data_IF_070582187263
#
_entry.id   IF_070582187263
#
_cell.length_a   1.000
_cell.length_b   1.000
_cell.length_c   1.000
_cell.angle_alpha   90.00
_cell.angle_beta   90.00
_cell.angle_gamma   90.00
#
_symmetry.space_group_name_H-M   'P 1'
#
loop_
_entity.id
_entity.type
_entity.pdbx_description
1 polymer ?
#
# COMPACT_ATOMS: atom_id res chain seq x y z
N UNK A 1 20.60 9.13 24.59
CA UNK A 1 21.33 8.04 23.36
C UNK A 1 20.60 8.23 22.29
N UNK A 2 21.52 8.14 21.16
CA UNK A 2 21.15 8.32 19.96
C UNK A 2 20.54 6.80 19.45
N UNK A 3 19.05 6.38 19.32
CA UNK A 3 18.63 5.51 18.88
C UNK A 3 19.13 4.49 17.93
N UNK A 4 19.06 3.39 18.60
CA UNK A 4 19.96 2.16 16.88
C UNK A 4 18.98 1.93 16.17
N UNK A 5 18.59 2.68 14.99
CA UNK A 5 18.03 1.62 14.00
C UNK A 5 18.39 0.88 12.94
N UNK A 6 17.62 -0.75 12.86
CA UNK A 6 18.02 -1.46 11.16
C UNK A 6 16.96 -1.32 10.79
N UNK A 7 17.49 -1.33 9.38
CA UNK A 7 16.72 -1.15 7.90
C UNK A 7 16.82 -2.66 7.04
N UNK A 8 15.90 -3.66 7.41
CA UNK A 8 16.14 -4.78 5.97
C UNK A 8 15.56 -3.76 4.26
N UNK A 9 16.96 -4.33 3.77
CA UNK A 9 16.97 -3.71 2.49
C UNK A 9 16.65 -4.58 1.38
N UNK A 10 15.18 -4.59 0.45
CA UNK A 10 14.95 -5.74 -0.44
C UNK A 10 14.99 -5.13 -1.67
N UNK A 11 16.28 -4.93 -2.48
CA UNK A 11 16.40 -4.18 -3.62
C UNK A 11 15.10 -4.54 -4.75
N UNK A 12 15.12 -5.97 -4.74
CA UNK A 12 14.39 -6.73 -5.58
C UNK A 12 14.85 -7.23 -7.37
N UNK A 13 13.44 -6.89 -8.20
CA UNK A 13 14.22 -6.83 -9.41
C UNK A 13 13.91 -5.45 -10.44
N UNK A 14 14.20 -5.83 -11.66
CA UNK A 14 14.40 -4.55 -12.25
C UNK A 14 14.82 -3.74 -12.14
N UNK A 15 14.36 -2.32 -12.19
CA UNK A 15 14.80 -1.30 -11.81
C UNK A 15 15.54 -0.82 -10.32
N UNK A 16 14.69 -1.94 -9.45
CA UNK A 16 14.88 -1.84 -8.04
C UNK A 16 16.02 -1.87 -7.66
N UNK A 17 17.01 -2.92 -7.62
CA UNK A 17 18.50 -2.30 -7.49
C UNK A 17 19.07 -0.90 -7.78
N UNK A 18 18.67 -0.50 -9.09
CA UNK A 18 19.51 0.55 -9.18
C UNK A 18 18.84 1.81 -8.84
N UNK A 19 17.87 1.78 -8.42
CA UNK A 19 17.00 3.30 -7.62
C UNK A 19 17.24 2.99 -6.10
N UNK A 20 17.50 1.29 -5.24
CA UNK A 20 17.75 1.29 -4.19
C UNK A 20 19.16 1.44 -3.60
N UNK A 21 19.97 1.99 -4.37
CA UNK A 21 21.43 2.34 -4.52
C UNK A 21 21.78 3.78 -4.43
N UNK A 22 20.29 4.54 -5.12
CA UNK A 22 20.69 5.98 -4.60
C UNK A 22 19.70 6.67 -3.76
N UNK A 23 18.82 5.60 -3.11
CA UNK A 23 18.27 5.34 -1.94
C UNK A 23 19.01 5.50 -0.74
N UNK A 24 20.06 4.77 -0.76
CA UNK A 24 21.04 4.36 0.29
C UNK A 24 22.34 5.36 0.30
N UNK A 25 22.21 6.01 -0.62
CA UNK A 25 23.36 7.04 -0.96
C UNK A 25 22.67 8.35 -0.07
N UNK A 26 21.67 8.52 -0.57
CA UNK A 26 20.69 9.77 0.13
C UNK A 26 20.75 9.49 1.84
N UNK A 27 20.54 7.93 2.27
CA UNK A 27 20.10 7.51 3.70
C UNK A 27 21.89 7.67 4.18
N UNK A 28 22.84 7.26 3.35
CA UNK A 28 24.13 7.42 4.11
C UNK A 28 24.63 8.96 4.18
N UNK A 29 24.27 10.19 3.71
CA UNK A 29 24.12 11.63 3.71
C UNK A 29 22.72 12.31 5.05
N UNK A 30 22.25 10.88 5.26
CA UNK A 30 20.84 11.64 6.14
C UNK A 30 21.74 11.28 7.97
N UNK A 31 22.19 9.46 8.14
CA UNK A 31 22.82 9.36 8.92
C UNK A 31 24.51 10.29 9.31
N UNK A 32 25.42 10.82 8.31
CA UNK A 32 26.18 11.58 8.24
C UNK A 32 25.98 13.09 9.11
N UNK A 33 25.12 13.52 8.53
CA UNK A 33 24.38 14.92 8.73
C UNK A 33 23.34 15.23 10.10
N UNK A 34 22.96 13.73 10.33
CA UNK A 34 21.69 13.61 11.72
C UNK A 34 22.63 12.69 12.84
N UNK A 35 23.64 12.56 12.55
CA UNK A 35 24.37 11.79 13.81
C UNK A 35 23.48 10.65 13.69
N UNK A 36 22.47 9.97 13.02
CA UNK A 36 21.63 9.06 13.31
C UNK A 36 22.71 7.60 12.89
N UNK A 37 22.27 6.56 13.95
CA UNK A 37 22.89 5.32 14.01
C UNK A 37 21.71 4.44 13.36
N UNK A 38 22.27 4.32 11.53
CA UNK A 38 21.09 3.26 11.19
C UNK A 38 21.77 2.27 11.25
N UNK A 39 21.95 0.81 10.65
CA UNK A 39 22.13 -0.36 9.74
C UNK A 39 21.52 -1.41 9.18
N UNK A 40 21.78 -1.28 7.90
CA UNK A 40 20.93 -2.02 7.25
C UNK A 40 21.61 -3.54 6.60
N UNK A 41 21.11 -4.03 6.03
CA UNK A 41 20.90 -5.80 5.76
C UNK A 41 20.32 -5.96 4.69
N UNK A 42 20.90 -6.92 3.19
CA UNK A 42 20.33 -6.63 2.17
C UNK A 42 19.81 -7.97 1.98
N UNK A 43 18.73 -8.43 1.53
CA UNK A 43 17.85 -9.43 1.65
C UNK A 43 17.57 -9.83 -0.12
N UNK A 44 17.24 -11.16 -0.44
CA UNK A 44 16.95 -11.30 -1.57
C UNK A 44 14.98 -11.19 -1.51
N UNK A 45 14.39 -11.04 -2.33
CA UNK A 45 12.97 -11.13 -2.71
C UNK A 45 12.56 -11.45 -4.48
N UNK A 46 11.55 -11.48 -4.38
CA UNK A 46 10.75 -11.71 -5.65
C UNK A 46 11.57 -12.20 -7.06
N UNK A 47 11.82 -12.37 -7.88
CA UNK A 47 12.37 -12.32 -9.19
C UNK A 47 14.06 -13.24 -8.91
N UNK A 48 14.74 -12.46 -7.95
CA UNK A 48 15.97 -12.51 -7.95
C UNK A 48 15.79 -13.65 -6.41
N UNK A 49 14.92 -13.29 -5.70
CA UNK A 49 14.58 -14.66 -4.69
C UNK A 49 14.54 -16.19 -5.15
N UNK A 50 13.80 -16.05 -6.29
CA UNK A 50 12.96 -17.34 -7.67
C UNK A 50 14.54 -17.91 -8.09
N UNK A 51 15.10 -17.37 -8.50
CA UNK A 51 16.32 -17.50 -9.07
C UNK A 51 17.53 -17.92 -8.02
N UNK A 52 17.56 -17.43 -6.78
CA UNK A 52 19.00 -17.51 -5.69
C UNK A 52 18.53 -18.61 -5.14
N UNK A 53 17.15 -18.75 -4.78
CA UNK A 53 16.66 -20.05 -3.56
C UNK A 53 15.45 -20.70 -3.68
N UNK A 54 14.91 -20.53 -5.23
CA UNK A 54 14.03 -21.05 -5.74
C UNK A 54 12.28 -20.98 -5.05
N UNK A 55 12.14 -19.98 -4.20
CA UNK A 55 10.97 -19.11 -4.13
C UNK A 55 10.67 -17.75 -3.85
N UNK A 56 9.94 -16.82 -4.06
CA UNK A 56 9.67 -15.50 -4.23
C UNK A 56 9.89 -14.55 -2.64
N UNK A 57 10.04 -15.42 -2.00
CA UNK A 57 9.75 -15.18 -0.32
C UNK A 57 10.70 -15.81 0.46
N UNK A 58 12.06 -16.04 0.30
CA UNK A 58 12.69 -16.87 1.21
C UNK A 58 12.53 -16.79 2.81
N UNK A 59 12.42 -17.78 3.51
CA UNK A 59 12.51 -18.04 5.11
C UNK A 59 13.80 -16.62 5.93
N UNK A 60 15.22 -16.81 5.33
CA UNK A 60 15.72 -16.01 5.93
C UNK A 60 15.83 -14.57 5.58
N UNK A 61 14.71 -14.37 4.26
CA UNK A 61 14.38 -12.68 4.17
C UNK A 61 13.23 -12.39 5.40
N UNK A 62 11.93 -13.23 5.32
CA UNK A 62 11.61 -12.94 6.64
C UNK A 62 12.26 -12.86 7.64
N UNK A 63 12.91 -13.69 8.37
CA UNK A 63 13.42 -13.60 9.64
C UNK A 63 14.32 -12.12 9.84
N UNK A 64 14.73 -11.67 8.67
CA UNK A 64 15.82 -10.93 8.54
C UNK A 64 14.78 -9.22 8.56
N UNK A 65 13.14 -9.30 7.74
CA UNK A 65 12.63 -8.41 8.19
C UNK A 65 12.00 -7.92 9.38
N UNK A 66 11.95 -9.31 10.51
CA UNK A 66 11.39 -9.14 12.14
C UNK A 66 12.07 -8.66 12.56
N UNK A 67 14.21 -8.94 12.22
CA UNK A 67 15.31 -8.26 13.26
C UNK A 67 15.08 -6.64 12.62
N UNK A 68 14.60 -6.26 12.11
CA UNK A 68 14.29 -4.96 11.13
C UNK A 68 13.69 -3.89 11.86
N UNK A 69 13.49 -2.32 12.24
CA UNK A 69 12.60 -1.89 12.40
C UNK A 69 11.79 -1.51 11.05
N UNK A 70 12.66 -1.14 10.08
CA UNK A 70 11.55 -1.33 8.71
C UNK A 70 12.19 -1.79 7.97
N UNK A 71 11.12 -1.77 6.59
CA UNK A 71 11.76 -2.50 5.30
C UNK A 71 11.87 -1.41 4.18
N UNK A 72 12.97 -1.00 3.59
CA UNK A 72 12.86 -0.56 2.26
C UNK A 72 12.78 -1.15 1.36
N UNK A 73 12.06 -1.41 0.44
CA UNK A 73 11.71 -2.46 -0.57
C UNK A 73 11.47 -1.49 -2.05
N UNK A 74 11.98 -2.04 -2.73
CA UNK A 74 12.37 -1.86 -4.61
C UNK A 74 11.37 -2.33 -5.33
N UNK A 75 11.72 -3.34 -5.90
CA UNK A 75 9.89 -3.53 -7.02
C UNK A 75 10.58 -4.73 -7.19
N UNK A 76 9.19 -5.39 -7.52
CA UNK A 76 9.70 -6.67 -7.68
C UNK A 76 8.57 -7.63 -9.16
N UNK A 77 9.17 -8.13 -9.54
CA UNK A 77 8.47 -9.17 -11.08
C UNK A 77 9.41 -8.59 -12.34
N UNK A 78 9.23 -9.57 -13.05
CA UNK A 78 8.98 -8.91 -14.58
C UNK A 78 8.85 -10.19 -15.56
N UNK A 79 8.81 -10.24 -16.91
CA UNK A 79 8.72 -11.01 -17.99
C UNK A 79 9.06 -12.35 -18.16
N UNK A 80 10.09 -12.45 -17.20
CA UNK A 80 10.45 -13.88 -16.98
C UNK A 80 9.39 -14.63 -16.02
N UNK A 81 9.15 -13.83 -14.60
CA UNK A 81 8.39 -15.02 -13.99
C UNK A 81 6.88 -14.77 -14.25
N UNK A 82 6.06 -14.03 -15.07
CA UNK A 82 4.71 -13.70 -15.01
C UNK A 82 4.06 -15.33 -15.64
N UNK A 83 4.38 -15.90 -16.03
CA UNK A 83 3.89 -17.52 -16.63
C UNK A 83 3.44 -18.46 -15.08
N UNK A 84 4.79 -17.98 -14.15
CA UNK A 84 4.44 -18.94 -13.13
C UNK A 84 3.30 -18.72 -12.47
N UNK A 85 2.93 -20.07 -11.91
CA UNK A 85 1.64 -20.31 -10.79
C UNK A 85 1.30 -18.96 -10.35
N UNK A 86 0.12 -18.53 -9.70
CA UNK A 86 -0.26 -17.26 -9.32
C UNK A 86 0.75 -17.06 -7.59
N UNK A 87 0.73 -18.32 -6.90
CA UNK A 87 1.56 -18.12 -6.06
C UNK A 87 2.65 -18.51 -5.79
N UNK A 88 3.56 -18.63 -6.91
CA UNK A 88 4.80 -18.64 -6.99
C UNK A 88 5.30 -17.39 -8.04
N UNK A 89 4.45 -16.35 -8.25
CA UNK A 89 4.53 -15.03 -8.78
C UNK A 89 5.90 -14.13 -7.94
N UNK A 90 6.35 -13.61 -8.18
CA UNK A 90 7.23 -12.13 -7.31
C UNK A 90 6.47 -11.55 -6.84
N UNK A 91 5.13 -10.74 -7.27
CA UNK A 91 4.34 -10.08 -6.86
C UNK A 91 3.63 -10.53 -5.82
N UNK A 92 2.59 -11.30 -6.05
CA UNK A 92 1.75 -12.28 -4.99
C UNK A 92 2.53 -12.69 -3.99
N UNK A 93 3.62 -13.58 -4.15
CA UNK A 93 4.36 -14.76 -3.20
C UNK A 93 5.46 -14.08 -2.74
N UNK A 94 5.04 -12.92 -2.77
CA UNK A 94 6.26 -12.14 -1.89
C UNK A 94 5.61 -10.74 -0.92
N UNK A 95 4.94 -10.12 -1.73
CA UNK A 95 4.33 -8.70 -1.26
C UNK A 95 2.78 -9.17 -0.53
N UNK A 96 2.12 -10.04 -0.74
CA UNK A 96 1.10 -10.66 0.09
C UNK A 96 1.17 -11.15 1.53
N UNK A 97 2.15 -12.07 1.30
CA UNK A 97 2.77 -12.68 3.05
C UNK A 97 3.14 -11.53 3.16
N UNK A 98 4.29 -10.70 3.04
CA UNK A 98 4.87 -9.66 3.85
C UNK A 98 3.91 -9.02 4.59
N UNK A 99 3.03 -7.86 3.49
CA UNK A 99 2.16 -7.89 4.24
C UNK A 99 1.26 -8.30 5.64
N UNK A 100 0.32 -9.18 5.13
CA UNK A 100 0.06 -10.18 5.91
C UNK A 100 0.69 -10.28 7.45
N UNK A 101 2.05 -10.67 7.22
CA UNK A 101 2.81 -10.73 8.32
C UNK A 101 3.16 -10.18 9.31
N UNK A 102 3.32 -9.14 8.83
CA UNK A 102 3.91 -7.56 9.28
C UNK A 102 2.44 -6.87 10.05
N UNK A 103 1.83 -7.49 9.34
CA UNK A 103 -0.26 -6.73 9.75
C UNK A 103 0.11 -5.25 8.42
N UNK A 104 0.63 -5.25 7.83
CA UNK A 104 0.64 -3.76 7.05
C UNK A 104 -0.68 -3.39 6.96
N UNK A 105 -1.90 -3.07 7.14
CA UNK A 105 -3.11 -2.99 7.43
C UNK A 105 -2.89 -1.39 6.55
N UNK A 106 -2.30 -0.38 6.71
CA UNK A 106 -2.32 0.60 6.23
C UNK A 106 -0.95 1.33 5.22
N UNK A 107 -1.82 1.31 3.78
CA UNK A 107 -1.39 2.05 2.73
C UNK A 107 -1.17 3.20 2.61
N UNK A 108 0.00 4.03 2.48
CA UNK A 108 -0.35 5.54 2.40
C UNK A 108 0.41 5.52 1.20
N UNK A 109 -0.63 6.36 0.12
CA UNK A 109 0.12 6.87 -1.43
C UNK A 109 0.03 8.66 -1.44
N UNK A 110 0.76 9.44 -1.51
CA UNK A 110 0.76 10.30 -1.62
C UNK A 110 0.65 10.85 -3.01
N UNK A 111 0.05 11.68 -4.08
CA UNK A 111 -0.27 11.76 -5.11
C UNK A 111 0.10 13.26 -5.61
N UNK A 112 1.07 13.98 -5.54
CA UNK A 112 1.67 15.71 -5.57
C UNK A 112 2.03 15.78 -6.84
N UNK A 113 1.06 16.73 -7.35
CA UNK A 113 1.88 17.15 -8.60
C UNK A 113 2.91 18.56 -8.30
N UNK A 114 4.06 18.63 -8.93
CA UNK A 114 5.03 19.40 -8.32
C UNK A 114 5.19 20.74 -9.38
N UNK A 115 5.63 21.58 -8.81
CA UNK A 115 6.07 22.71 -9.71
C UNK A 115 7.02 22.40 -10.28
N UNK A 116 6.54 22.84 -11.57
CA UNK A 116 7.43 22.89 -12.61
C UNK A 116 7.20 21.11 -13.75
N UNK A 117 6.59 20.70 -12.89
CA UNK A 117 6.36 19.12 -13.50
C UNK A 117 4.95 19.43 -13.97
N UNK A 118 4.19 20.06 -14.06
CA UNK A 118 2.89 20.41 -14.97
C UNK A 118 2.87 20.16 -16.14
N UNK A 119 3.47 20.33 -17.49
CA UNK A 119 3.47 19.53 -18.54
C UNK A 119 3.66 17.93 -18.77
N UNK A 120 3.72 17.59 -17.93
CA UNK A 120 3.97 16.05 -17.80
C UNK A 120 2.61 15.09 -17.15
N UNK A 121 1.79 16.36 -16.62
CA UNK A 121 0.53 16.45 -16.19
C UNK A 121 -0.54 15.63 -17.34
N UNK A 122 -1.33 14.52 -17.13
CA UNK A 122 -2.28 14.20 -18.19
C UNK A 122 -3.82 14.97 -18.72
N UNK A 123 -3.36 15.70 -17.55
CA UNK A 123 -5.21 16.72 -17.46
C UNK A 123 -4.85 18.08 -18.22
N UNK A 124 -5.74 18.34 -18.05
CA UNK A 124 -6.33 19.76 -19.52
C UNK A 124 -5.67 20.98 -18.41
N UNK A 125 -4.64 21.76 -19.51
CA UNK A 125 -3.45 22.96 -18.71
C UNK A 125 -3.77 23.67 -17.52
N UNK A 126 -5.36 23.94 -17.95
CA UNK A 126 -6.10 24.72 -16.63
C UNK A 126 -6.24 23.78 -14.94
N UNK A 127 -6.73 22.83 -15.43
CA UNK A 127 -6.92 21.67 -14.18
C UNK A 127 -5.35 21.45 -13.41
N UNK A 128 -4.69 21.41 -14.55
CA UNK A 128 -2.95 20.87 -14.29
C UNK A 128 -2.16 22.07 -13.05
N UNK A 129 -2.58 23.40 -13.85
CA UNK A 129 -2.46 24.80 -13.33
C UNK A 129 -3.06 25.03 -11.70
N UNK A 130 -4.24 24.37 -11.54
CA UNK A 130 -4.63 24.71 -10.10
C UNK A 130 -3.59 23.52 -9.12
N UNK A 131 -2.87 22.56 -9.68
CA UNK A 131 -2.19 21.88 -9.14
C UNK A 131 -3.21 20.71 -7.55
N UNK A 132 -2.69 19.69 -7.36
CA UNK A 132 -3.30 18.76 -6.41
C UNK A 132 -2.38 17.97 -5.50
N UNK A 133 -2.73 18.10 -4.26
CA UNK A 133 -2.07 16.80 -3.03
C UNK A 133 -2.44 16.19 -2.55
N UNK A 134 -2.94 14.88 -2.59
CA UNK A 134 -3.99 14.00 -2.31
C UNK A 134 -2.97 13.36 -1.97
N UNK A 135 -3.46 12.65 -0.57
CA UNK A 135 -3.06 11.46 0.24
C UNK A 135 -4.12 10.65 0.11
N UNK A 136 -4.13 8.98 -0.80
CA UNK A 136 -4.74 8.11 -0.64
C UNK A 136 -4.11 7.17 0.38
N UNK A 137 -5.06 6.62 1.29
CA UNK A 137 -5.09 6.03 2.19
C UNK A 137 -5.97 4.87 2.39
N UNK A 138 -5.01 3.31 1.63
CA UNK A 138 -5.77 2.48 1.53
C UNK A 138 -5.82 0.75 2.92
N UNK A 139 -7.01 0.51 2.67
CA UNK A 139 -6.90 -0.71 4.00
C UNK A 139 -6.25 -1.76 3.04
N UNK A 140 -5.02 -2.40 3.50
CA UNK A 140 -4.57 -4.01 2.89
C UNK A 140 -4.37 -4.96 3.17
N UNK A 141 -5.03 -5.01 4.34
CA UNK A 141 -4.83 -6.44 4.81
C UNK A 141 -6.45 -7.21 5.10
N UNK A 142 -7.83 -6.37 4.74
CA UNK A 142 -9.15 -7.09 4.48
C UNK A 142 -9.72 -7.25 3.37
N UNK A 143 -11.25 -7.02 3.01
CA UNK A 143 -11.83 -6.89 2.05
C UNK A 143 -11.61 -8.04 1.54
N UNK A 144 -12.02 -7.98 -0.08
CA UNK A 144 -12.00 -9.21 -0.89
C UNK A 144 -10.80 -9.82 -1.55
N UNK A 145 -9.49 -8.61 -1.22
CA UNK A 145 -8.12 -9.50 -1.02
C UNK A 145 -7.92 -10.87 -0.44
N UNK A 146 -8.52 -11.14 0.94
CA UNK A 146 -8.36 -11.63 2.09
C UNK A 146 -9.26 -12.30 2.32
N UNK A 147 -10.40 -12.24 2.17
CA UNK A 147 -12.12 -12.68 2.43
C UNK A 147 -11.89 -13.92 1.98
N UNK A 148 -12.55 -14.86 2.48
CA UNK A 148 -13.25 -16.21 2.48
C UNK A 148 -14.40 -16.66 2.86
N UNK A 149 -15.54 -17.16 1.90
CA UNK A 149 -14.78 -18.32 0.66
C UNK A 149 -14.31 -17.56 -0.25
N UNK A 150 -13.10 -18.14 -0.72
CA UNK A 150 -12.67 -17.75 -2.02
C UNK A 150 -12.32 -18.82 -3.28
N UNK A 151 -12.07 -18.97 -4.47
CA UNK A 151 -12.07 -20.03 -5.15
C UNK A 151 -12.98 -20.34 -6.44
N UNK A 152 -12.99 -21.62 -6.78
CA UNK A 152 -13.62 -21.57 -8.39
C UNK A 152 -14.19 -23.63 -8.07
N UNK A 153 -15.19 -23.93 -8.84
CA UNK A 153 -15.90 -24.61 -8.42
C UNK A 153 -17.22 -24.95 -9.28
N UNK A 154 -17.11 -26.23 -9.66
CA UNK A 154 -18.27 -26.40 -10.99
C UNK A 154 -17.69 -26.90 -12.36
N UNK A 155 -18.08 -27.23 -12.99
CA UNK A 155 -18.11 -27.63 -14.15
C UNK A 155 -19.11 -27.33 -15.52
N UNK A 156 -18.85 -27.36 -16.62
CA UNK A 156 -19.38 -26.95 -17.92
C UNK A 156 -20.33 -25.50 -17.49
N UNK A 157 -21.08 -25.11 -17.99
CA UNK A 157 -21.45 -23.57 -18.30
C UNK A 157 -22.77 -23.49 -16.59
N UNK A 158 -22.22 -24.02 -15.75
CA UNK A 158 -23.03 -23.82 -14.38
C UNK A 158 -21.20 -23.44 -13.47
N UNK A 159 -19.74 -23.78 -13.99
CA UNK A 159 -18.91 -23.03 -13.22
C UNK A 159 -18.67 -21.43 -12.78
N UNK A 160 -17.80 -21.72 -11.96
CA UNK A 160 -18.07 -20.23 -11.24
C UNK A 160 -16.55 -20.38 -10.26
N UNK A 161 -16.67 -18.96 -10.25
CA UNK A 161 -15.44 -18.10 -8.86
C UNK A 161 -15.93 -17.34 -8.19
N UNK A 162 -15.89 -16.99 -7.30
CA UNK A 162 -16.09 -16.17 -5.86
C UNK A 162 -14.79 -15.72 -5.07
N UNK A 163 -14.85 -14.55 -4.75
CA UNK A 163 -14.40 -13.81 -4.13
C UNK A 163 -15.36 -13.26 -2.94
N UNK A 164 -14.90 -12.77 -1.48
CA UNK A 164 -15.79 -12.54 -1.05
C UNK A 164 -14.98 -10.91 -0.10
N UNK A 165 -15.95 -9.91 -0.27
CA UNK A 165 -15.90 -8.95 0.16
C UNK A 165 -16.37 -8.74 1.54
N UNK A 166 -15.34 -8.87 2.61
CA UNK A 166 -15.81 -9.12 4.38
C UNK A 166 -14.90 -7.75 4.79
N UNK A 167 -15.63 -6.63 5.80
CA UNK A 167 -14.98 -6.15 7.03
C UNK A 167 -15.40 -6.15 8.02
N UNK A 168 -14.67 -6.37 8.76
CA UNK A 168 -14.78 -5.87 10.67
C UNK A 168 -14.76 -4.98 11.37
N UNK A 169 -15.52 -4.50 12.11
CA UNK A 169 -15.60 -3.32 12.78
C UNK A 169 -14.19 -2.80 12.79
N UNK A 170 -13.28 -3.00 13.39
CA UNK A 170 -12.43 -3.14 14.13
C UNK A 170 -10.72 -2.69 13.14
N UNK A 171 -11.33 -3.08 11.37
CA UNK A 171 -10.97 -3.40 10.23
C UNK A 171 -10.65 -1.99 9.98
N UNK A 172 -12.07 -1.05 9.93
CA UNK A 172 -12.38 -0.21 9.44
C UNK A 172 -12.11 1.37 10.33
N UNK A 173 -12.23 0.59 11.57
CA UNK A 173 -11.99 1.70 12.45
C UNK A 173 -10.15 2.30 12.64
N UNK A 174 -9.70 0.98 12.61
CA UNK A 174 -7.96 1.47 12.61
C UNK A 174 -7.74 2.34 11.31
N UNK A 175 -8.02 1.74 9.99
CA UNK A 175 -7.91 2.20 8.70
C UNK A 175 -8.34 4.00 9.07
N UNK A 176 -9.89 4.66 9.12
CA UNK A 176 -10.03 5.66 9.37
C UNK A 176 -9.56 6.65 10.34
N UNK A 177 -8.98 6.15 11.31
CA UNK A 177 -8.28 7.08 12.66
C UNK A 177 -6.80 6.98 12.14
N UNK A 178 -6.49 6.38 10.92
CA UNK A 178 -5.03 6.89 10.24
C UNK A 178 -5.75 7.70 9.31
N UNK A 179 -6.52 7.99 8.55
CA UNK A 179 -6.64 8.68 7.75
C UNK A 179 -7.53 9.95 8.18
N UNK A 180 -7.56 10.14 9.04
CA UNK A 180 -7.99 11.29 10.25
C UNK A 180 -6.69 12.05 11.12
N UNK A 181 -6.36 11.12 11.59
CA UNK A 181 -4.76 11.36 12.10
C UNK A 181 -3.65 12.33 11.03
N UNK A 182 -3.64 11.95 9.41
CA UNK A 182 -3.18 12.43 8.69
C UNK A 182 -3.80 13.03 7.95
N UNK A 183 -4.99 13.89 7.86
CA UNK A 183 -5.58 14.90 7.82
C UNK A 183 -5.58 15.47 8.71
N UNK A 184 -5.34 15.87 9.85
CA UNK A 184 -4.99 16.77 10.85
C UNK A 184 -3.18 17.75 10.25
N UNK A 185 -2.74 16.51 9.99
CA UNK A 185 -1.06 17.03 9.26
C UNK A 185 -1.42 17.66 8.19
N UNK A 186 -2.51 17.69 7.77
CA UNK A 186 -2.62 18.03 6.15
C UNK A 186 -3.73 19.14 6.53
N UNK A 187 -4.57 19.22 4.91
CA UNK A 187 -6.09 20.51 5.26
C UNK A 187 -7.24 19.77 6.03
N UNK A 188 -7.09 19.14 6.61
CA UNK A 188 -7.77 19.00 7.91
C UNK A 188 -9.22 18.57 6.64
N UNK A 189 -9.26 17.37 5.66
CA UNK A 189 -10.21 17.08 4.80
C UNK A 189 -9.97 15.64 4.47
N UNK A 190 -11.06 15.05 4.54
CA UNK A 190 -11.15 13.42 4.53
C UNK A 190 -12.43 13.05 3.45
N UNK A 191 -12.42 12.33 2.08
CA UNK A 191 -13.14 12.40 1.56
C UNK A 191 -13.31 10.50 2.12
N UNK A 192 -14.15 9.89 2.37
CA UNK A 192 -14.31 8.54 2.23
C UNK A 192 -15.06 8.12 1.15
N UNK A 193 -14.55 6.85 0.39
CA UNK A 193 -15.03 6.34 -0.66
C UNK A 193 -15.52 4.81 -0.42
N UNK A 194 -16.80 4.48 -1.09
CA UNK A 194 -17.83 3.43 -1.00
C UNK A 194 -18.20 3.23 -1.93
N UNK A 195 -19.35 2.40 -2.17
CA UNK A 195 -20.77 1.77 -2.48
C UNK A 195 -21.31 1.27 -2.10
N UNK A 196 -21.67 2.50 -1.49
CA UNK A 196 -23.19 2.11 0.05
C UNK A 196 -24.59 1.88 -0.41
N UNK A 197 -24.40 2.57 -1.90
CA UNK A 197 -26.02 2.34 -2.55
C UNK A 197 -26.53 1.05 -2.66
N UNK A 198 -25.45 -0.05 -2.72
CA UNK A 198 -25.53 -1.43 -3.22
C UNK A 198 -24.21 -2.68 -2.15
N UNK A 199 -23.45 -1.83 -1.84
CA UNK A 199 -22.98 -2.89 -0.61
C UNK A 199 -22.80 -3.25 0.78
N UNK A 200 -23.36 -3.98 1.31
CA UNK A 200 -23.52 -3.98 3.08
C UNK A 200 -22.45 -3.73 3.43
N UNK A 201 -21.12 -3.92 3.19
CA UNK A 201 -19.78 -3.62 3.44
C UNK A 201 -19.55 -2.49 3.38
N UNK A 202 -20.11 -1.57 2.41
CA UNK A 202 -19.46 -0.57 2.56
C UNK A 202 -20.57 0.30 2.95
N UNK A 203 -22.15 -0.02 3.64
CA UNK A 203 -22.74 0.72 4.65
C UNK A 203 -22.54 0.70 5.64
N UNK A 204 -21.85 -0.42 6.31
CA UNK A 204 -20.69 -0.66 7.67
C UNK A 204 -19.60 0.17 7.51
N UNK A 205 -19.06 0.57 6.58
CA UNK A 205 -17.96 1.16 6.38
C UNK A 205 -18.60 2.49 6.68
N UNK A 206 -18.83 3.16 5.95
CA UNK A 206 -19.87 4.50 6.23
C UNK A 206 -20.09 4.96 7.49
N UNK A 207 -21.09 3.60 8.31
CA UNK A 207 -20.95 4.10 9.37
C UNK A 207 -20.15 4.18 10.68
N UNK A 208 -18.93 3.13 10.33
CA UNK A 208 -17.99 3.45 11.50
C UNK A 208 -17.18 4.22 11.00
N UNK A 209 -17.24 4.90 10.03
CA UNK A 209 -16.26 6.24 9.61
C UNK A 209 -16.88 7.53 9.97
N UNK A 210 -17.98 7.45 9.93
CA UNK A 210 -19.30 8.20 10.56
C UNK A 210 -18.73 8.28 12.41
N UNK A 211 -18.52 7.51 12.50
CA UNK A 211 -18.81 7.37 14.30
C UNK A 211 -17.27 7.41 14.54
N UNK A 212 -16.04 7.51 14.14
CA UNK A 212 -14.51 7.50 14.08
C UNK A 212 -14.42 8.88 14.65
N UNK A 213 -14.95 9.83 13.40
CA UNK A 213 -15.64 11.04 12.58
C UNK A 213 -15.61 11.98 13.87
N UNK A 214 -16.49 11.92 14.64
CA UNK A 214 -17.05 12.48 16.04
C UNK A 214 -15.80 12.44 16.85
N UNK A 215 -14.78 11.78 16.62
CA UNK A 215 -13.59 12.35 17.61
C UNK A 215 -12.60 13.53 16.77
N UNK A 216 -12.89 13.37 15.90
CA UNK A 216 -12.05 14.49 14.96
C UNK A 216 -12.95 15.58 14.39
N UNK A 217 -13.42 16.72 15.39
CA UNK A 217 -14.79 17.29 14.98
C UNK A 217 -13.74 18.34 14.19
N UNK A 218 -12.91 19.05 14.30
CA UNK A 218 -11.43 19.62 13.26
C UNK A 218 -11.54 19.17 11.83
N UNK A 219 -11.92 18.37 11.59
CA UNK A 219 -11.34 17.42 10.15
C UNK A 219 -13.02 17.49 9.43
N UNK A 220 -13.36 17.90 8.60
CA UNK A 220 -14.21 17.69 7.32
C UNK A 220 -14.21 16.33 6.96
N UNK A 221 -15.43 15.67 7.35
CA UNK A 221 -15.57 13.94 6.37
C UNK A 221 -16.98 14.75 5.31
N UNK A 222 -16.47 14.15 4.11
CA UNK A 222 -17.31 13.96 3.15
C UNK A 222 -17.37 12.77 2.56
N UNK A 223 -18.42 11.64 1.99
CA UNK A 223 -18.80 10.63 1.19
C UNK A 223 -18.62 10.74 -0.11
N UNK A 224 -18.36 9.71 -1.06
CA UNK A 224 -18.01 9.68 -2.50
C UNK A 224 -17.85 7.91 -2.67
N UNK A 225 -18.96 8.29 -3.93
CA UNK A 225 -19.27 6.96 -4.28
C UNK A 225 -17.73 6.55 -5.37
N UNK A 226 -17.51 5.24 -5.78
CA UNK A 226 -15.94 4.72 -6.11
C UNK A 226 -16.07 5.26 -7.87
N UNK A 227 -17.49 5.45 -8.11
CA UNK A 227 -17.72 5.75 -9.22
C UNK A 227 -17.62 7.48 -9.80
N UNK A 228 -17.99 7.83 -9.01
CA UNK A 228 -17.83 9.50 -8.82
C UNK A 228 -16.21 10.11 -8.02
N UNK A 229 -15.86 9.19 -7.90
CA UNK A 229 -14.09 8.78 -7.78
C UNK A 229 -13.46 9.50 -8.75
N UNK A 230 -13.99 8.62 -9.89
CA UNK A 230 -13.33 8.78 -11.17
C UNK A 230 -13.57 9.51 -12.15
N UNK A 231 -14.91 9.90 -12.17
CA UNK A 231 -15.61 11.18 -12.98
C UNK A 231 -15.16 12.22 -12.55
N UNK A 232 -14.59 12.97 -11.03
CA UNK A 232 -14.37 13.81 -10.41
C UNK A 232 -13.46 15.19 -11.28
N UNK A 233 -13.77 15.47 -12.54
CA UNK A 233 -13.28 16.36 -13.47
C UNK A 233 -14.16 17.62 -13.25
N UNK A 234 -15.88 18.02 -12.88
CA UNK A 234 -16.24 18.42 -12.58
C UNK A 234 -16.27 19.89 -11.05
#
# INVERSE_FOLDING_TARGET
MSKNYHIAVLPGDGIGPEVMAQALKVLEAVRSRFAMRITTSHYDVGGAAIDNHGQPLPKATVEGCEQADAILFGSVGGPKWENLPPDSQPERGALLPLRKHFKLFSNLRPAKLYQGLEAFCPLRADIAANGFDILCVRELTGGIYFGQPKGREGSGQHEKAFDTEVYHRFEIERIARIAFESARKRRRKVTSIDKANVLQTSILWREIVNEVAKAYPDVELAHMYIDNCHDAVD
#
